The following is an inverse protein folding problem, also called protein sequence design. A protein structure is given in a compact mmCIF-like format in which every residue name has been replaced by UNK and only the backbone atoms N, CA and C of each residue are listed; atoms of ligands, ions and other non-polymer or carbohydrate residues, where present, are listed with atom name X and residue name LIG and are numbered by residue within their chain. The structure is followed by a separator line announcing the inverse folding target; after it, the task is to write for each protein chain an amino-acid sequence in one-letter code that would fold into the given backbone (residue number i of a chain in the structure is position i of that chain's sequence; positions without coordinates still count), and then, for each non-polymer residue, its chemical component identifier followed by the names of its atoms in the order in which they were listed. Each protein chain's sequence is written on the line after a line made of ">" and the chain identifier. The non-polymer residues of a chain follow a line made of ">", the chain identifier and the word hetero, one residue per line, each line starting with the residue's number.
data_IF_660283985527
#
_entry.id   IF_660283985527
#
_cell.length_a   1.000
_cell.length_b   1.000
_cell.length_c   1.000
_cell.angle_alpha   90.00
_cell.angle_beta   90.00
_cell.angle_gamma   90.00
#
_symmetry.space_group_name_H-M   'P 1'
#
loop_
_entity.id
_entity.type
_entity.pdbx_description
1 polymer ?
#
# COMPACT_ATOMS: atom_id res chain seq x y z
N UNK A 1 -38.13 -8.48 49.00
CA UNK A 1 -38.13 -9.00 47.53
C UNK A 1 -36.99 -9.11 46.90
N UNK A 2 -36.35 -9.91 46.59
CA UNK A 2 -34.91 -9.97 45.91
C UNK A 2 -34.85 -10.71 44.70
N UNK A 3 -34.85 -9.89 43.51
CA UNK A 3 -34.91 -10.16 42.17
C UNK A 3 -34.22 -10.78 41.81
N UNK A 4 -34.07 -12.12 41.64
CA UNK A 4 -32.96 -12.84 41.03
C UNK A 4 -32.84 -12.46 39.45
N UNK A 5 -31.45 -11.77 39.27
CA UNK A 5 -30.62 -12.11 37.99
C UNK A 5 -30.59 -13.23 37.32
N UNK A 6 -31.76 -13.21 35.98
CA UNK A 6 -31.48 -14.49 34.97
C UNK A 6 -30.27 -14.62 34.72
N UNK A 7 -29.01 -15.25 35.31
CA UNK A 7 -28.12 -15.62 34.00
C UNK A 7 -28.65 -16.24 32.53
N UNK A 8 -27.81 -15.17 31.44
CA UNK A 8 -28.58 -15.40 30.58
C UNK A 8 -27.61 -16.87 29.74
N UNK A 9 -27.92 -17.74 29.73
CA UNK A 9 -27.16 -18.65 28.79
C UNK A 9 -26.80 -18.59 27.76
N UNK A 10 -25.20 -19.22 28.00
CA UNK A 10 -24.88 -19.23 26.68
C UNK A 10 -25.52 -19.98 25.31
N UNK A 11 -25.49 -19.50 24.14
CA UNK A 11 -26.62 -19.66 23.16
C UNK A 11 -25.71 -20.90 22.68
N UNK A 12 -26.27 -22.13 22.47
CA UNK A 12 -26.07 -23.87 22.12
C UNK A 12 -25.49 -22.65 20.54
N UNK A 13 -24.29 -23.42 20.44
CA UNK A 13 -23.82 -22.77 18.93
C UNK A 13 -24.60 -24.10 18.17
N UNK A 14 -25.40 -23.61 17.18
CA UNK A 14 -26.00 -23.90 16.07
C UNK A 14 -25.12 -25.24 15.42
N UNK A 15 -25.53 -25.88 15.28
CA UNK A 15 -24.84 -27.07 14.08
C UNK A 15 -24.51 -26.88 13.02
N UNK A 16 -25.35 -26.08 12.43
CA UNK A 16 -25.18 -25.38 11.44
C UNK A 16 -24.14 -24.34 11.12
N UNK A 17 -23.80 -23.91 11.79
CA UNK A 17 -22.15 -22.79 12.30
C UNK A 17 -21.30 -23.50 12.15
N UNK A 18 -21.03 -24.88 13.31
CA UNK A 18 -19.97 -25.60 12.93
C UNK A 18 -19.41 -26.24 11.70
N UNK A 19 -20.44 -26.17 10.74
CA UNK A 19 -20.17 -26.53 9.33
C UNK A 19 -19.54 -25.50 8.36
N UNK A 20 -20.57 -24.07 8.39
CA UNK A 20 -19.77 -23.42 8.13
C UNK A 20 -18.02 -22.82 8.63
N UNK A 21 -17.99 -22.84 9.96
CA UNK A 21 -16.99 -22.60 10.71
C UNK A 21 -15.71 -23.80 9.66
N UNK A 22 -16.23 -25.12 10.01
CA UNK A 22 -15.62 -25.98 9.04
C UNK A 22 -14.71 -25.67 7.76
N UNK A 23 -16.15 -25.07 7.01
CA UNK A 23 -15.40 -24.27 5.40
C UNK A 23 -14.48 -23.90 5.11
N UNK A 24 -14.76 -22.51 6.76
CA UNK A 24 -13.98 -21.40 6.20
C UNK A 24 -12.47 -21.90 6.60
N UNK A 25 -12.11 -23.16 7.40
CA UNK A 25 -11.45 -23.62 7.85
C UNK A 25 -10.72 -23.92 6.67
N UNK A 26 -11.54 -25.02 6.11
CA UNK A 26 -10.85 -25.88 4.75
C UNK A 26 -10.73 -24.61 3.74
N UNK A 27 -10.91 -23.92 3.11
CA UNK A 27 -10.81 -23.00 2.17
C UNK A 27 -9.24 -22.04 3.24
N UNK A 28 -9.40 -21.40 3.72
CA UNK A 28 -7.94 -20.81 4.72
C UNK A 28 -6.99 -21.80 4.49
N UNK A 29 -7.04 -22.81 4.81
CA UNK A 29 -6.17 -24.05 4.27
C UNK A 29 -5.77 -24.39 3.21
N UNK A 30 -6.81 -24.06 2.15
CA UNK A 30 -6.26 -23.98 0.91
C UNK A 30 -5.58 -22.72 0.41
N UNK A 31 -6.69 -21.54 0.69
CA UNK A 31 -5.47 -20.30 0.58
C UNK A 31 -4.02 -20.37 0.94
N UNK A 32 -3.53 -20.96 2.14
CA UNK A 32 -2.12 -21.09 2.93
C UNK A 32 -1.20 -21.93 2.09
N UNK A 33 -1.61 -23.05 1.29
CA UNK A 33 -0.85 -23.98 0.52
C UNK A 33 0.22 -23.23 -0.38
N UNK A 34 -0.12 -22.08 -0.92
CA UNK A 34 1.05 -21.45 -2.14
C UNK A 34 1.90 -20.46 -0.84
N UNK A 35 1.34 -20.23 0.36
CA UNK A 35 2.66 -19.42 0.94
C UNK A 35 3.57 -20.26 1.96
N UNK A 36 2.75 -21.33 2.15
CA UNK A 36 3.50 -22.78 2.57
C UNK A 36 4.74 -23.45 1.52
N UNK A 37 3.95 -24.01 0.63
CA UNK A 37 4.67 -24.02 -0.80
C UNK A 37 6.64 -22.87 -0.78
N UNK A 38 5.82 -21.43 -1.21
CA UNK A 38 6.65 -20.35 -1.37
C UNK A 38 7.90 -20.22 0.00
N UNK A 39 7.67 -20.34 1.63
CA UNK A 39 8.11 -20.85 2.49
C UNK A 39 9.15 -21.91 2.46
N UNK A 40 8.29 -22.96 2.14
CA UNK A 40 8.79 -24.54 2.63
C UNK A 40 10.19 -24.58 1.43
N UNK A 41 10.25 -23.65 0.18
CA UNK A 41 10.68 -23.93 -0.83
C UNK A 41 12.23 -22.97 -0.27
N UNK A 42 11.92 -22.08 -0.33
CA UNK A 42 13.03 -21.03 0.33
C UNK A 42 14.69 -21.99 1.44
N UNK A 43 13.90 -23.06 1.66
CA UNK A 43 15.10 -23.67 2.53
C UNK A 43 15.48 -24.72 1.83
N UNK A 44 15.48 -25.41 0.90
CA UNK A 44 15.35 -26.15 -0.28
C UNK A 44 16.78 -26.06 -1.18
N UNK A 45 17.21 -27.39 -1.55
CA UNK A 45 17.92 -27.60 -2.68
C UNK A 45 17.12 -27.44 -3.82
N UNK A 46 17.68 -27.14 -5.29
CA UNK A 46 16.82 -27.63 -6.33
C UNK A 46 16.62 -28.81 -6.63
N UNK A 47 17.21 -29.48 -6.60
CA UNK A 47 16.75 -31.29 -6.65
C UNK A 47 15.34 -31.57 -5.54
N UNK A 48 15.58 -31.14 -4.58
CA UNK A 48 14.89 -31.06 -3.13
C UNK A 48 13.39 -30.70 -3.93
N UNK A 49 13.59 -29.36 -3.91
CA UNK A 49 12.06 -28.29 -4.64
C UNK A 49 11.46 -29.28 -5.79
N UNK A 50 12.17 -29.77 -6.52
CA UNK A 50 11.51 -30.67 -7.65
C UNK A 50 11.07 -32.10 -7.22
N UNK A 51 11.55 -33.19 -6.12
CA UNK A 51 11.69 -34.11 -5.92
C UNK A 51 10.48 -34.10 -5.38
N UNK A 52 9.86 -32.89 -4.14
CA UNK A 52 8.94 -33.23 -3.03
C UNK A 52 8.88 -31.23 -2.94
N UNK A 53 7.89 -30.92 -3.73
CA UNK A 53 7.85 -29.95 -4.22
C UNK A 53 7.00 -28.85 -2.49
N UNK A 54 5.90 -29.49 -1.89
CA UNK A 54 4.99 -29.38 -0.89
C UNK A 54 5.70 -30.81 0.55
N UNK A 55 6.59 -31.04 0.61
CA UNK A 55 7.51 -31.84 2.03
C UNK A 55 8.30 -30.28 2.28
N UNK A 56 8.54 -31.19 3.99
CA UNK A 56 9.11 -30.49 4.65
C UNK A 56 10.49 -30.50 4.19
N UNK A 57 11.76 -29.33 4.45
CA UNK A 57 12.88 -29.79 3.90
C UNK A 57 14.03 -30.58 4.66
N UNK A 58 14.04 -31.53 3.89
CA UNK A 58 15.53 -33.04 4.88
C UNK A 58 16.49 -32.25 5.32
N UNK A 59 17.07 -30.81 4.60
CA UNK A 59 18.12 -30.29 4.83
C UNK A 59 17.67 -28.46 4.80
N UNK A 60 17.79 -27.38 5.95
CA UNK A 60 17.51 -26.71 6.25
C UNK A 60 18.70 -25.77 5.60
N UNK A 61 18.07 -25.03 4.47
CA UNK A 61 19.99 -24.46 3.56
C UNK A 61 19.32 -22.71 3.87
N UNK A 62 19.73 -21.96 4.25
CA UNK A 62 19.76 -20.99 4.82
C UNK A 62 20.43 -20.10 4.11
N UNK A 63 21.57 -20.62 3.13
CA UNK A 63 22.37 -20.06 2.16
C UNK A 63 21.67 -19.46 1.01
N UNK A 64 20.50 -19.65 1.08
CA UNK A 64 19.77 -19.31 -0.03
C UNK A 64 19.38 -18.00 -0.38
N UNK A 65 19.34 -17.71 1.56
CA UNK A 65 18.85 -16.59 1.82
C UNK A 65 20.12 -15.52 1.78
N UNK A 66 21.19 -15.67 1.94
CA UNK A 66 22.70 -15.01 2.15
C UNK A 66 23.09 -14.66 0.45
N UNK A 67 22.37 -15.54 -0.24
CA UNK A 67 22.94 -15.68 -1.63
C UNK A 67 21.97 -14.61 -2.67
N UNK A 68 20.20 -14.69 -1.92
CA UNK A 68 19.41 -13.87 -2.53
C UNK A 68 20.05 -12.36 -1.91
N UNK A 69 20.39 -11.74 -1.10
CA UNK A 69 20.70 -10.69 -0.25
C UNK A 69 21.84 -10.67 -1.10
N UNK A 70 23.00 -10.90 -1.27
CA UNK A 70 23.91 -10.47 -1.98
C UNK A 70 23.63 -10.42 -3.90
N UNK A 71 23.08 -11.13 -4.20
CA UNK A 71 22.41 -11.12 -5.53
C UNK A 71 21.83 -10.17 -6.54
N UNK A 72 21.05 -9.95 -5.05
CA UNK A 72 19.73 -8.57 -4.98
C UNK A 72 20.27 -7.12 -4.83
N UNK A 73 21.69 -7.41 -4.16
CA UNK A 73 22.70 -6.29 -3.39
C UNK A 73 21.21 -5.51 -2.53
N UNK A 74 20.59 -5.93 -1.99
CA UNK A 74 19.46 -5.86 -1.23
C UNK A 74 19.61 -4.92 -0.33
N UNK A 75 20.48 -4.05 0.24
CA UNK A 75 21.00 -2.88 1.35
C UNK A 75 20.46 -1.92 0.42
N UNK A 76 20.58 -1.20 -1.23
CA UNK A 76 20.95 -0.60 -1.87
C UNK A 76 19.55 -0.49 -2.44
N UNK A 77 18.63 -1.68 -3.41
CA UNK A 77 17.40 -2.09 -3.76
C UNK A 77 16.36 -1.55 -2.61
N UNK A 78 16.65 -2.32 -1.51
CA UNK A 78 15.59 -1.60 -0.60
C UNK A 78 16.20 0.22 -0.26
N UNK A 79 16.97 0.20 -0.05
CA UNK A 79 17.06 1.72 -0.22
C UNK A 79 16.67 2.53 -1.09
N UNK A 80 16.75 1.73 -2.01
CA UNK A 80 15.69 2.57 -3.36
C UNK A 80 14.48 3.00 -3.05
N UNK A 81 13.77 1.86 -2.46
CA UNK A 81 12.52 0.94 -2.63
C UNK A 81 11.93 1.92 -1.56
N UNK A 82 12.79 2.26 -0.53
CA UNK A 82 12.00 3.51 1.06
C UNK A 82 11.94 4.41 0.49
N UNK A 83 12.97 5.21 0.08
CA UNK A 83 13.60 6.64 -0.29
C UNK A 83 12.51 7.03 -1.65
N UNK A 84 11.79 5.98 -2.89
CA UNK A 84 11.08 6.11 -3.55
C UNK A 84 9.45 6.40 -3.07
N UNK A 85 9.12 5.11 -2.05
CA UNK A 85 7.52 4.83 -1.26
C UNK A 85 7.64 5.69 -0.58
N UNK A 86 8.71 6.79 0.78
CA UNK A 86 8.43 7.59 1.54
C UNK A 86 8.48 8.91 0.97
N UNK A 87 9.11 9.05 0.14
CA UNK A 87 8.70 10.61 -0.79
C UNK A 87 7.57 11.09 -1.74
N UNK A 88 7.56 9.86 -2.41
CA UNK A 88 5.98 9.69 -3.11
C UNK A 88 4.79 9.44 -1.83
N UNK A 89 4.68 8.92 -0.39
CA UNK A 89 3.76 8.97 -0.12
C UNK A 89 3.60 10.56 0.89
N UNK A 90 4.65 11.12 1.03
CA UNK A 90 4.95 12.60 2.02
C UNK A 90 4.38 13.53 1.27
N UNK A 91 4.73 13.60 -0.12
CA UNK A 91 4.38 14.20 -1.27
C UNK A 91 2.65 14.15 -1.59
N UNK A 92 2.32 13.25 -1.73
CA UNK A 92 0.68 12.65 -2.12
C UNK A 92 -0.25 13.56 -0.20
N UNK A 93 0.33 13.19 0.80
CA UNK A 93 0.04 13.46 1.58
C UNK A 93 -0.40 14.89 1.83
N UNK A 94 0.69 15.80 1.36
CA UNK A 94 0.92 17.15 1.19
C UNK A 94 -0.19 18.18 0.37
N UNK A 95 0.34 16.77 -0.72
CA UNK A 95 -0.48 17.59 -2.13
C UNK A 95 -2.06 17.72 -2.37
N UNK A 96 -2.26 16.43 -1.78
CA UNK A 96 -3.41 15.43 -1.46
C UNK A 96 -4.75 15.64 -0.74
N UNK A 97 -3.81 16.54 0.74
CA UNK A 97 -4.79 16.90 1.16
C UNK A 97 -5.27 18.46 1.46
N UNK A 98 -4.04 19.09 0.85
CA UNK A 98 -4.41 20.68 0.59
C UNK A 98 -5.11 20.51 -0.19
N UNK A 99 -5.34 19.82 -1.43
CA UNK A 99 -6.08 19.93 -2.56
C UNK A 99 -7.72 19.67 -2.47
N UNK A 100 -7.71 18.40 -1.32
CA UNK A 100 -8.77 18.20 -0.90
C UNK A 100 -9.41 18.67 -0.36
N UNK A 101 -8.95 19.39 1.28
CA UNK A 101 -9.12 20.90 1.28
C UNK A 101 -10.04 21.67 0.87
N UNK A 102 -9.31 22.24 0.09
CA UNK A 102 -9.69 23.13 -0.82
C UNK A 102 -10.97 22.97 -1.74
N UNK A 103 -11.02 21.72 -2.43
CA UNK A 103 -11.96 21.38 -2.81
C UNK A 103 -13.34 20.92 -2.40
N UNK A 104 -13.02 20.53 -0.93
CA UNK A 104 -14.43 20.13 0.18
C UNK A 104 -14.43 21.70 0.71
N UNK A 105 -14.16 22.75 0.63
CA UNK A 105 -15.17 23.99 1.26
C UNK A 105 -15.05 25.26 0.06
N UNK A 106 -14.73 24.72 -1.02
CA UNK A 106 -15.04 25.38 -2.74
C UNK A 106 -16.31 24.72 -3.20
N UNK A 107 -17.19 25.72 -2.77
CA UNK A 107 -18.65 25.35 -3.08
C UNK A 107 -18.86 25.95 -4.56
N UNK A 108 -17.95 26.01 -5.72
CA UNK A 108 -18.17 26.46 -6.59
C UNK A 108 -18.30 25.37 -8.28
N UNK A 109 -18.80 26.18 -9.11
CA UNK A 109 -18.78 25.51 -10.08
C UNK A 109 -17.32 24.74 -10.89
N UNK A 110 -16.37 25.70 -10.66
CA UNK A 110 -14.96 25.62 -11.24
C UNK A 110 -14.58 23.84 -10.25
N UNK A 111 -14.27 24.23 -8.74
CA UNK A 111 -14.24 23.37 -8.12
C UNK A 111 -14.72 21.99 -8.07
N UNK A 112 -15.84 22.12 -8.45
CA UNK A 112 -16.64 20.91 -8.64
C UNK A 112 -16.34 20.10 -9.90
N UNK A 113 -16.49 21.10 -10.69
CA UNK A 113 -15.32 20.24 -12.05
C UNK A 113 -14.00 20.33 -12.10
N UNK A 114 -13.17 20.59 -11.29
CA UNK A 114 -11.63 20.42 -11.01
C UNK A 114 -11.57 18.71 -10.10
N UNK A 115 -12.66 18.63 -9.36
CA UNK A 115 -12.93 17.11 -8.79
C UNK A 115 -13.36 16.06 -9.49
N UNK A 116 -14.14 16.67 -10.44
CA UNK A 116 -14.76 15.54 -11.29
C UNK A 116 -13.23 15.05 -12.16
N UNK A 117 -12.21 15.92 -12.83
CA UNK A 117 -11.57 15.77 -13.63
C UNK A 117 -10.38 15.08 -12.89
N UNK A 118 -10.16 14.80 -11.50
CA UNK A 118 -9.20 13.95 -10.89
C UNK A 118 -9.79 12.58 -10.99
N UNK A 119 -11.42 12.78 -10.64
CA UNK A 119 -12.15 11.50 -10.40
C UNK A 119 -11.82 10.82 -11.96
N UNK A 120 -11.88 11.66 -12.88
CA UNK A 120 -11.83 11.03 -14.29
C UNK A 120 -10.71 10.34 -14.76
N UNK A 121 -9.82 10.92 -13.59
CA UNK A 121 -7.71 10.38 -14.12
C UNK A 121 -7.75 9.07 -13.48
N UNK A 122 -8.84 8.38 -12.36
CA UNK A 122 -8.95 6.96 -11.78
C UNK A 122 -9.12 6.52 -12.53
N UNK A 123 -10.42 6.53 -13.56
CA UNK A 123 -10.92 5.80 -14.56
C UNK A 123 -9.45 5.22 -15.91
N UNK A 124 -8.89 6.20 -16.16
CA UNK A 124 -7.86 5.83 -16.98
C UNK A 124 -6.95 4.95 -16.22
N UNK A 125 -6.70 3.83 -17.51
CA UNK A 125 -5.78 2.63 -17.20
C UNK A 125 -4.29 3.55 -17.51
N UNK A 126 -3.30 3.22 -16.21
CA UNK A 126 -2.09 4.13 -16.68
C UNK A 126 -1.58 3.27 -17.70
N UNK A 127 -1.52 2.26 -17.96
CA UNK A 127 -0.93 1.12 -19.06
C UNK A 127 -1.00 2.40 -20.35
N UNK A 128 -1.96 2.54 -20.48
CA UNK A 128 -2.46 3.45 -21.68
C UNK A 128 -1.69 4.86 -22.15
N UNK A 129 -1.31 5.60 -20.72
CA UNK A 129 -0.13 6.49 -21.16
C UNK A 129 0.94 6.53 -21.30
N UNK A 130 1.62 5.32 -21.20
CA UNK A 130 2.86 4.73 -21.09
C UNK A 130 4.10 5.23 -22.26
N UNK A 131 3.60 5.56 -23.21
CA UNK A 131 4.17 5.81 -24.49
C UNK A 131 4.24 7.62 -24.36
N UNK A 132 3.35 8.35 -24.04
CA UNK A 132 3.39 9.51 -23.96
C UNK A 132 4.35 10.15 -22.34
N UNK A 133 3.94 9.33 -21.75
CA UNK A 133 4.71 9.88 -20.06
C UNK A 133 6.39 9.34 -20.41
N UNK A 134 6.68 8.43 -21.25
CA UNK A 134 8.06 7.77 -21.33
C UNK A 134 8.94 9.13 -21.96
N UNK A 135 8.25 9.48 -23.08
CA UNK A 135 8.23 11.10 -24.03
C UNK A 135 8.76 12.53 -22.83
N UNK A 136 7.50 12.50 -22.18
CA UNK A 136 7.64 13.50 -21.30
C UNK A 136 8.83 13.29 -20.06
N UNK A 137 8.98 12.50 -19.36
CA UNK A 137 9.76 11.82 -18.99
C UNK A 137 11.16 11.98 -19.33
N UNK A 138 11.20 11.85 -20.58
CA UNK A 138 12.25 11.69 -21.77
C UNK A 138 13.05 13.21 -21.71
N UNK A 139 12.10 14.11 -22.02
CA UNK A 139 12.03 15.25 -22.47
C UNK A 139 12.54 16.23 -20.84
N UNK A 140 11.74 15.81 -20.46
CA UNK A 140 12.32 16.63 -18.83
C UNK A 140 13.99 15.91 -18.32
N UNK A 141 14.98 15.19 -18.98
CA UNK A 141 15.79 15.01 -19.17
C UNK A 141 15.90 13.99 -17.76
N UNK A 142 14.62 13.43 -16.86
CA UNK A 142 14.74 12.73 -15.57
C UNK A 142 15.05 10.97 -15.54
N UNK A 143 15.17 10.23 -17.70
CA UNK A 143 15.49 8.93 -16.99
C UNK A 143 16.64 8.58 -16.70
N UNK A 144 16.54 7.51 -15.88
CA UNK A 144 17.00 6.96 -14.87
C UNK A 144 17.12 7.69 -13.73
N UNK A 145 16.73 8.37 -13.50
CA UNK A 145 16.09 9.11 -12.04
C UNK A 145 15.19 8.62 -11.24
N UNK A 146 15.36 8.49 -9.46
CA UNK A 146 14.11 8.33 -8.70
C UNK A 146 13.00 9.23 -9.04
N UNK A 147 13.53 10.64 -9.23
CA UNK A 147 12.45 11.72 -9.11
C UNK A 147 11.72 11.08 -10.34
N UNK A 148 11.86 10.71 -11.13
CA UNK A 148 11.20 10.66 -12.42
C UNK A 148 9.72 9.33 -11.97
N UNK A 149 10.38 8.55 -11.17
CA UNK A 149 9.30 7.39 -10.46
C UNK A 149 8.29 8.07 -9.29
N UNK A 150 9.31 8.65 -8.75
CA UNK A 150 8.76 9.44 -7.71
C UNK A 150 7.50 10.27 -8.05
N UNK A 151 7.66 11.10 -9.45
CA UNK A 151 6.66 12.17 -9.49
C UNK A 151 5.69 11.48 -10.85
N UNK A 152 5.73 10.68 -11.21
CA UNK A 152 4.77 9.59 -12.09
C UNK A 152 4.20 9.43 -10.77
N UNK A 153 5.00 8.34 -9.96
CA UNK A 153 3.62 8.06 -8.73
C UNK A 153 2.98 8.86 -8.03
N UNK A 154 3.56 10.38 -7.87
CA UNK A 154 2.71 11.16 -6.83
C UNK A 154 1.84 11.51 -8.06
N UNK A 155 1.77 11.64 -9.25
CA UNK A 155 0.76 12.10 -10.52
C UNK A 155 -0.60 10.79 -10.22
N UNK A 156 -0.19 9.54 -10.23
CA UNK A 156 -0.92 8.66 -10.44
C UNK A 156 -1.87 8.52 -9.29
N UNK A 157 -0.97 8.78 -8.02
CA UNK A 157 -2.13 8.01 -6.46
C UNK A 157 -2.55 9.76 -6.26
N UNK A 158 -2.60 10.45 -6.91
CA UNK A 158 -2.86 12.48 -6.02
C UNK A 158 -4.43 12.07 -6.37
N UNK A 159 -5.01 11.79 -7.16
CA UNK A 159 -6.86 12.07 -7.24
C UNK A 159 -7.04 10.91 -6.30
N UNK A 160 -6.61 10.08 -6.19
CA UNK A 160 -7.55 8.67 -4.80
C UNK A 160 -6.92 9.25 -3.66
N UNK A 161 -6.26 10.52 -3.67
CA UNK A 161 -5.74 10.71 -2.22
C UNK A 161 -6.62 12.20 -1.84
N UNK A 162 -7.10 13.00 -2.84
CA UNK A 162 -7.96 13.90 -3.03
C UNK A 162 -9.12 13.56 -2.62
N UNK A 163 -9.45 12.58 -3.14
CA UNK A 163 -11.02 12.02 -2.98
C UNK A 163 -10.97 11.76 -2.13
N UNK A 164 -10.06 11.17 -1.10
CA UNK A 164 -10.25 10.30 0.34
C UNK A 164 -10.10 11.52 1.31
N UNK A 165 -9.64 12.75 1.16
CA UNK A 165 -9.38 13.57 2.03
C UNK A 165 -10.21 14.83 2.06
N UNK A 166 -10.88 14.45 0.51
CA UNK A 166 -12.10 15.87 0.33
C UNK A 166 -13.66 15.08 1.58
N UNK A 167 -13.77 13.77 1.09
CA UNK A 167 -14.89 12.89 1.68
C UNK A 167 -14.67 12.76 3.03
N UNK A 168 -13.64 12.26 3.65
CA UNK A 168 -13.53 12.82 5.05
C UNK A 168 -13.81 13.92 5.76
N UNK A 169 -12.94 14.96 4.65
CA UNK A 169 -13.20 16.52 5.35
C UNK A 169 -14.94 16.95 5.45
N UNK A 170 -15.69 16.93 4.26
CA UNK A 170 -17.08 16.69 4.10
C UNK A 170 -17.91 16.44 4.96
N UNK A 171 -17.12 14.98 5.69
CA UNK A 171 -18.17 13.95 6.60
C UNK A 171 -17.94 14.14 7.95
N UNK A 172 -16.83 14.70 8.03
CA UNK A 172 -16.08 14.94 9.87
C UNK A 172 -15.80 15.93 9.89
N UNK A 173 -15.41 17.03 9.70
CA UNK A 173 -15.05 18.19 10.39
C UNK A 173 -15.55 19.55 10.38
N UNK A 174 -16.55 20.02 11.08
CA UNK A 174 -17.81 21.08 11.01
C UNK A 174 -17.31 21.88 10.65
N UNK A 175 -17.71 23.00 10.03
CA UNK A 175 -17.39 24.34 9.13
C UNK A 175 -16.77 25.76 10.46
N UNK A 176 -17.69 25.12 11.75
CA UNK A 176 -17.65 26.18 12.87
C UNK A 176 -16.10 26.24 13.36
N UNK A 177 -15.26 24.55 13.33
CA UNK A 177 -13.56 24.62 14.01
C UNK A 177 -12.76 25.73 13.03
N UNK A 178 -13.73 26.32 11.82
CA UNK A 178 -12.81 27.43 10.80
C UNK A 178 -12.98 28.23 10.86
N UNK A 179 -14.23 28.63 11.19
CA UNK A 179 -15.34 30.24 11.86
C UNK A 179 -14.33 30.18 12.69
N UNK A 180 -14.02 29.61 14.05
CA UNK A 180 -13.48 29.97 15.35
C UNK A 180 -11.87 30.32 14.58
N UNK A 181 -11.15 29.63 14.04
CA UNK A 181 -9.82 29.44 13.43
C UNK A 181 -10.16 31.36 12.82
N UNK A 182 -10.56 31.36 11.84
CA UNK A 182 -11.10 33.08 11.56
C UNK A 182 -11.27 33.76 12.41
N UNK A 183 -12.02 33.69 13.79
CA UNK A 183 -11.75 34.93 14.46
C UNK A 183 -10.80 35.51 15.30
N UNK A 184 -10.05 34.36 15.56
CA UNK A 184 -8.76 34.22 16.38
C UNK A 184 -7.43 34.75 15.31
N UNK A 185 -8.15 35.09 13.55
CA UNK A 185 -7.01 35.44 13.12
C UNK A 185 -6.22 34.62 12.38
N UNK A 186 -6.48 33.57 12.25
CA UNK A 186 -6.15 32.67 11.47
C UNK A 186 -5.74 32.79 10.13
N UNK A 187 -4.70 32.98 9.23
CA UNK A 187 -5.04 32.87 7.70
C UNK A 187 -5.02 31.51 7.31
N UNK A 188 -5.04 31.32 6.07
CA UNK A 188 -5.48 30.30 5.42
C UNK A 188 -4.69 29.02 5.21
N UNK A 189 -3.24 29.20 5.48
CA UNK A 189 -2.33 28.04 5.36
C UNK A 189 -2.02 27.57 7.04
N UNK A 190 -2.07 28.86 8.12
CA UNK A 190 -2.48 28.63 9.28
C UNK A 190 -3.16 27.70 9.70
N UNK A 191 -4.43 27.87 9.57
CA UNK A 191 -5.89 27.10 9.97
C UNK A 191 -5.52 25.90 9.20
N UNK A 192 -4.98 25.55 8.19
CA UNK A 192 -4.82 24.51 7.67
C UNK A 192 -4.02 23.54 8.42
N UNK A 193 -2.92 23.97 8.75
CA UNK A 193 -1.75 23.31 9.42
C UNK A 193 -2.07 23.11 10.77
N UNK A 194 -2.63 23.60 11.24
CA UNK A 194 -3.00 23.83 12.75
C UNK A 194 -4.11 23.54 13.49
N UNK A 195 -5.03 23.36 12.25
CA UNK A 195 -6.37 22.73 13.29
C UNK A 195 -6.78 21.73 12.00
N UNK A 196 -6.72 22.13 10.81
CA UNK A 196 -7.63 20.85 9.71
C UNK A 196 -6.53 19.82 10.05
N UNK A 197 -4.80 19.77 9.44
CA UNK A 197 -4.40 18.78 9.24
C UNK A 197 -4.29 17.73 10.62
N UNK A 198 -4.11 18.26 11.78
CA UNK A 198 -4.17 17.16 12.73
C UNK A 198 -5.73 16.45 12.94
N UNK A 199 -6.62 17.48 12.66
CA UNK A 199 -7.84 16.27 12.08
C UNK A 199 -7.69 14.82 11.53
N UNK A 200 -6.84 15.78 10.69
CA UNK A 200 -7.19 14.47 8.71
C UNK A 200 -6.15 13.27 9.35
N UNK A 201 -5.98 12.96 10.77
CA UNK A 201 -4.98 11.87 10.95
C UNK A 201 -5.33 10.26 10.88
N UNK A 202 -6.29 9.88 10.90
CA UNK A 202 -7.24 9.02 10.48
C UNK A 202 -7.25 8.63 9.16
N UNK A 203 -7.57 9.70 8.25
CA UNK A 203 -7.57 9.47 6.72
C UNK A 203 -6.20 9.48 6.21
N UNK A 204 -4.94 10.49 6.76
CA UNK A 204 -4.04 9.98 6.31
C UNK A 204 -3.52 8.86 6.65
N UNK A 205 -3.76 8.33 7.77
CA UNK A 205 -3.24 6.76 7.95
C UNK A 205 -3.65 5.97 6.93
N UNK A 206 -4.96 5.50 6.68
CA UNK A 206 -5.75 5.21 5.23
C UNK A 206 -4.77 4.97 3.98
N UNK A 207 -4.50 6.77 3.49
CA UNK A 207 -3.95 7.14 2.78
C UNK A 207 -2.43 6.59 3.13
N UNK A 208 -1.64 6.77 3.75
CA UNK A 208 -0.44 6.27 4.02
C UNK A 208 -0.25 4.55 3.76
N UNK A 209 -1.16 3.75 3.92
CA UNK A 209 -1.51 2.82 3.84
C UNK A 209 -1.55 1.95 2.40
N UNK A 210 -2.73 2.49 1.96
CA UNK A 210 -3.47 2.54 0.42
C UNK A 210 -2.06 2.84 -0.55
N UNK A 211 -1.42 4.51 -0.26
CA UNK A 211 -0.24 4.61 -1.19
C UNK A 211 1.44 4.23 -1.27
N UNK A 212 1.56 3.44 0.07
CA UNK A 212 2.42 2.70 0.19
C UNK A 212 2.55 1.54 -0.22
N UNK A 213 1.76 0.72 -0.04
CA UNK A 213 1.05 -0.79 -0.99
C UNK A 213 1.24 -0.25 -2.68
N UNK A 214 0.74 0.44 -3.07
CA UNK A 214 0.66 0.93 -4.41
C UNK A 214 1.93 1.50 -4.81
N UNK A 215 3.03 1.61 -4.07
CA UNK A 215 4.38 2.45 -4.78
C UNK A 215 4.95 1.19 -4.75
N UNK A 216 5.45 0.53 -3.28
CA UNK A 216 5.88 -0.49 -3.16
C UNK A 216 5.76 -1.68 -4.20
N UNK A 217 4.80 -2.08 -4.52
CA UNK A 217 4.22 -2.93 -5.72
C UNK A 217 4.24 -2.33 -6.62
N UNK A 218 4.75 -1.04 -7.14
CA UNK A 218 4.95 -0.86 -8.15
C UNK A 218 5.76 -1.56 -8.84
N UNK A 219 5.55 -1.79 -10.33
CA UNK A 219 7.00 -2.47 -11.33
C UNK A 219 7.40 -1.70 -12.75
N UNK A 220 6.23 -1.29 -13.15
CA UNK A 220 6.26 -0.81 -14.27
C UNK A 220 6.85 0.32 -14.67
N UNK A 221 6.97 1.44 -13.71
CA UNK A 221 7.35 2.63 -13.46
C UNK A 221 8.75 2.37 -12.89
N UNK A 222 9.38 1.91 -11.88
CA UNK A 222 10.86 1.59 -12.05
C UNK A 222 11.16 0.58 -13.63
N UNK A 223 10.72 -0.18 -13.84
CA UNK A 223 11.44 -0.96 -15.25
C UNK A 223 10.90 0.06 -16.61
N UNK A 224 10.82 0.84 -17.05
CA UNK A 224 10.56 2.21 -17.63
C UNK A 224 11.53 3.24 -17.39
N UNK A 225 11.55 3.57 -16.04
CA UNK A 225 12.47 4.92 -16.14
C UNK A 225 13.98 4.67 -15.66
N UNK A 226 13.98 3.38 -14.86
CA UNK A 226 15.26 2.87 -13.93
C UNK A 226 15.83 2.11 -14.54
N UNK A 227 17.04 2.33 -15.71
CA UNK A 227 18.14 2.05 -16.19
C UNK A 227 19.08 0.91 -16.09
N UNK A 228 19.99 2.22 -15.03
CA UNK A 228 21.13 1.54 -14.15
C UNK A 228 20.72 0.50 -12.69
N UNK A 229 21.69 -0.39 -12.66
CA UNK A 229 21.12 -1.12 -11.84
C UNK A 229 21.72 -0.44 -10.40
N UNK A 230 21.89 0.55 -10.38
CA UNK A 230 22.46 1.39 -9.19
C UNK A 230 21.02 2.27 -8.47
N UNK A 231 19.96 2.46 -9.55
CA UNK A 231 18.76 3.18 -8.77
C UNK A 231 17.99 1.72 -8.82
N UNK A 232 18.05 0.81 -9.49
CA UNK A 232 17.30 -0.59 -9.76
C UNK A 232 16.58 -0.47 -8.05
N UNK A 233 15.08 -0.91 -8.11
CA UNK A 233 14.25 -1.00 -6.43
C UNK A 233 13.97 -2.54 -6.59
N UNK A 234 13.66 -3.36 -5.32
CA UNK A 234 13.71 -4.72 -5.03
C UNK A 234 12.84 -5.37 -6.03
N UNK A 235 11.59 -4.64 -6.70
CA UNK A 235 11.03 -5.99 -7.86
C UNK A 235 11.45 -6.06 -9.38
N UNK A 236 12.61 -5.06 -9.34
CA UNK A 236 13.56 -5.14 -10.27
C UNK A 236 14.43 -5.90 -10.02
N UNK A 237 14.86 -6.13 -9.05
CA UNK A 237 16.16 -7.05 -8.98
C UNK A 237 15.55 -8.87 -8.60
N UNK A 238 14.42 -8.63 -8.28
CA UNK A 238 13.41 -10.06 -8.27
C UNK A 238 13.53 -10.33 -9.55
N UNK A 239 12.99 -9.34 -10.70
CA UNK A 239 12.56 -9.31 -11.89
C UNK A 239 13.69 -10.05 -12.72
N UNK A 240 14.83 -9.63 -12.49
CA UNK A 240 15.99 -9.79 -13.23
C UNK A 240 16.63 -11.33 -13.30
N UNK A 241 15.76 -12.08 -11.92
CA UNK A 241 16.25 -13.44 -11.32
C UNK A 241 15.26 -14.92 -12.31
N UNK A 242 14.32 -14.03 -12.79
CA UNK A 242 13.33 -14.82 -12.88
C UNK A 242 13.51 -15.40 -14.74
N UNK A 243 14.47 -16.41 -14.65
CA UNK A 243 14.94 -17.00 -15.94
C UNK A 243 13.71 -17.23 -17.14
N UNK A 244 14.15 -16.72 -18.44
CA UNK A 244 13.64 -16.68 -20.15
C UNK A 244 12.74 -18.54 -19.73
N UNK A 245 13.10 -19.50 -19.75
CA UNK A 245 13.24 -20.70 -19.82
C UNK A 245 13.09 -21.76 -19.02
N UNK A 246 13.57 -21.36 -17.76
CA UNK A 246 13.56 -21.88 -16.45
C UNK A 246 13.85 -20.94 -15.20
N UNK A 247 13.25 -21.15 -14.52
CA UNK A 247 13.50 -20.46 -13.20
C UNK A 247 14.19 -21.54 -11.82
N UNK A 248 14.69 -20.51 -11.34
CA UNK A 248 15.09 -21.52 -10.02
C UNK A 248 14.37 -20.96 -8.98
N UNK A 249 13.35 -21.86 -8.42
CA UNK A 249 12.65 -21.48 -7.63
C UNK A 249 13.30 -21.32 -5.91
N UNK A 250 14.02 -21.72 -5.68
CA UNK A 250 15.03 -22.28 -4.62
C UNK A 250 15.80 -20.81 -4.42
N UNK A 251 16.15 -19.86 -5.48
CA UNK A 251 16.99 -18.80 -5.49
C UNK A 251 15.93 -18.11 -5.74
N UNK A 252 14.81 -17.95 -6.47
CA UNK A 252 13.70 -16.66 -6.11
C UNK A 252 12.64 -16.52 -5.02
N UNK A 253 12.34 -17.77 -4.38
CA UNK A 253 11.46 -17.22 -3.70
C UNK A 253 12.19 -16.63 -2.18
N UNK A 254 13.47 -17.04 -1.98
CA UNK A 254 13.72 -16.16 -0.75
C UNK A 254 14.07 -14.65 -1.34
N UNK A 255 14.26 -14.34 -2.63
CA UNK A 255 14.32 -13.07 -2.95
C UNK A 255 12.59 -12.54 -2.67
N UNK A 256 12.03 -13.07 -3.37
CA UNK A 256 10.52 -12.74 -3.12
C UNK A 256 10.17 -12.34 -1.43
N UNK A 257 10.75 -13.26 -0.53
CA UNK A 257 10.27 -12.96 0.69
C UNK A 257 11.55 -11.83 1.24
N UNK A 258 12.63 -11.52 1.05
CA UNK A 258 13.58 -10.41 1.29
C UNK A 258 12.34 -9.18 0.75
N UNK A 259 11.85 -9.01 -0.42
CA UNK A 259 11.27 -7.95 -1.05
C UNK A 259 9.68 -7.57 -0.27
N UNK A 260 9.09 -8.51 0.41
CA UNK A 260 7.85 -9.03 1.03
C UNK A 260 7.44 -8.30 2.50
N UNK A 261 8.62 -8.86 3.21
CA UNK A 261 9.26 -8.73 4.67
C UNK A 261 9.09 -7.30 5.09
N UNK A 262 9.81 -6.67 4.73
CA UNK A 262 9.36 -4.81 4.78
C UNK A 262 7.90 -4.66 4.60
N UNK A 263 7.14 -4.64 3.57
CA UNK A 263 5.99 -4.68 3.36
C UNK A 263 4.90 -5.18 5.03
N UNK A 264 5.61 -6.61 5.13
CA UNK A 264 5.01 -7.25 6.58
C UNK A 264 4.99 -6.45 7.79
N UNK A 265 6.06 -5.79 8.11
CA UNK A 265 6.65 -5.42 9.55
C UNK A 265 5.97 -4.25 9.07
N UNK A 266 5.91 -3.03 8.10
CA UNK A 266 5.01 -1.80 7.91
C UNK A 266 3.19 -2.49 8.19
N UNK A 267 2.81 -3.16 7.56
CA UNK A 267 1.69 -3.70 7.87
C UNK A 267 1.62 -3.68 8.71
N UNK A 268 1.89 -4.47 10.53
CA UNK A 268 2.02 -5.28 11.61
C UNK A 268 1.63 -3.62 12.45
N UNK A 269 2.72 -2.65 12.02
CA UNK A 269 2.39 -1.36 12.56
C UNK A 269 1.45 -0.68 12.06
N UNK A 270 1.22 -0.67 11.15
CA UNK A 270 -0.02 -0.07 10.50
C UNK A 270 -1.60 -0.63 10.82
N UNK A 271 -1.39 -2.30 10.91
CA UNK A 271 -3.01 -3.01 10.99
C UNK A 271 -4.21 -2.04 11.94
N UNK A 272 -3.15 -1.17 13.23
CA UNK A 272 -4.18 -0.68 14.37
C UNK A 272 -4.75 0.33 13.49
N UNK A 273 -4.07 1.32 12.67
CA UNK A 273 -5.26 2.30 12.39
C UNK A 273 -6.22 1.77 11.22
N UNK A 274 -5.93 0.50 10.63
CA UNK A 274 -7.26 0.52 9.70
C UNK A 274 -8.24 0.39 10.38
N UNK A 275 -8.32 -0.69 11.73
CA UNK A 275 -8.96 -1.05 12.27
C UNK A 275 -10.01 0.23 12.86
N UNK A 276 -9.60 1.13 13.81
CA UNK A 276 -10.13 2.55 13.64
C UNK A 276 -10.66 3.26 12.75
N UNK A 277 -10.20 3.60 11.23
CA UNK A 277 -10.61 3.91 10.44
C UNK A 277 -12.09 3.30 9.45
N UNK A 278 -11.78 2.06 9.55
CA UNK A 278 -13.10 1.24 8.97
C UNK A 278 -14.44 1.64 10.32
N UNK A 279 -14.39 1.46 11.73
CA UNK A 279 -15.01 1.54 12.35
C UNK A 279 -15.57 2.89 12.47
N UNK A 280 -15.09 3.79 12.00
CA UNK A 280 -15.41 5.40 12.26
C UNK A 280 -16.93 5.55 11.44
N UNK A 281 -16.66 5.16 9.76
CA UNK A 281 -17.66 5.14 8.45
C UNK A 281 -18.83 4.10 8.80
N UNK A 282 -18.37 3.15 9.04
CA UNK A 282 -19.65 2.48 9.49
C UNK A 282 -20.87 2.15 10.64
N UNK A 283 -20.59 3.54 11.80
CA UNK A 283 -21.55 3.45 13.18
C UNK A 283 -22.56 4.56 12.34
N UNK A 284 -22.56 5.00 11.11
CA UNK A 284 -23.33 6.32 10.79
C UNK A 284 -24.55 5.18 9.81
N UNK A 285 -25.15 4.26 10.47
CA UNK A 285 -26.43 3.38 9.72
C UNK A 285 -27.32 3.44 10.69
#
# INVERSE_FOLDING_TARGET
>A
MMNKVKSSGIKKKDKKLWGLELAMILLAAIWFIPIYYLIVTTFKSPQEATASPLGIPKTWIFENYSNAWKQMSFPRAFGNTVFITATAVILIIVFGSMAGYALARTKTKLGNRMFLLFLAGLIVPFQMNIVSLYKIVKSLHLMNSAFAVILVNVAINTPQAIFLFKEFIEATIPMELEEAADIDGCGVLKKFFRVILPLLKPVISTVVIIVTLNVWNEFLTPLLFLQSRENGVILQEVSRNIGQFSTDWTALFPMLMLGVAPLMVFYIFMQKYIIGGVTTGAVKG
#
